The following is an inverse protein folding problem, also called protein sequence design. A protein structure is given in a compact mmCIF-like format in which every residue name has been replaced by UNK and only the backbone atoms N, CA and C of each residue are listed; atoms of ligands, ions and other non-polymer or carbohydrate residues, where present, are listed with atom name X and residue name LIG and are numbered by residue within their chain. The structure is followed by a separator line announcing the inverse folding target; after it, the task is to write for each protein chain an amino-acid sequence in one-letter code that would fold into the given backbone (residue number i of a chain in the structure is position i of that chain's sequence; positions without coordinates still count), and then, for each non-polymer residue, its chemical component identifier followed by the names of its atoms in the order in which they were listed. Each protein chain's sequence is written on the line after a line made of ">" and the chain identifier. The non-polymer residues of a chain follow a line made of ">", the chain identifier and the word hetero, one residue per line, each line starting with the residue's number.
data_IF_152523171182
#
_entry.id   IF_152523171182
#
_cell.length_a   1.000
_cell.length_b   1.000
_cell.length_c   1.000
_cell.angle_alpha   90.00
_cell.angle_beta   90.00
_cell.angle_gamma   90.00
#
_symmetry.space_group_name_H-M   'P 1'
#
loop_
_entity.id
_entity.type
_entity.pdbx_description
1 polymer ?
#
# COMPACT_ATOMS: atom_id res chain seq x y z
N UNK A 1 -47.31 -1.28 -23.73
CA UNK A 1 -45.75 -0.82 -23.92
C UNK A 1 -45.38 -1.65 -23.72
N UNK A 2 -44.81 -1.80 -25.03
CA UNK A 2 -43.79 -2.64 -24.80
C UNK A 2 -42.07 -1.76 -24.78
N UNK A 3 -41.69 -2.27 -23.64
CA UNK A 3 -40.37 -1.75 -23.45
C UNK A 3 -39.34 -2.17 -24.10
N UNK A 4 -38.87 -1.36 -25.44
CA UNK A 4 -37.78 -1.39 -26.38
C UNK A 4 -36.48 -1.93 -25.53
N UNK A 5 -36.23 -2.91 -25.68
CA UNK A 5 -34.88 -3.07 -24.99
C UNK A 5 -33.75 -2.19 -24.96
N UNK A 6 -33.07 -1.44 -24.08
CA UNK A 6 -31.92 -0.45 -24.33
C UNK A 6 -30.97 -0.90 -25.32
N UNK A 7 -30.17 -0.57 -25.90
CA UNK A 7 -28.86 -0.57 -26.72
C UNK A 7 -27.92 -1.72 -26.39
N UNK A 8 -27.57 -2.76 -27.40
CA UNK A 8 -26.99 -3.76 -27.39
C UNK A 8 -25.78 -3.86 -27.18
N UNK A 9 -25.12 -2.64 -26.57
CA UNK A 9 -23.67 -2.06 -25.93
C UNK A 9 -23.41 -2.76 -24.61
N UNK A 10 -24.40 -2.49 -23.38
CA UNK A 10 -24.14 -2.79 -22.22
C UNK A 10 -23.98 -4.16 -22.06
N UNK A 11 -25.26 -5.10 -22.34
CA UNK A 11 -25.00 -6.37 -22.22
C UNK A 11 -23.97 -7.01 -22.78
N UNK A 12 -23.26 -6.61 -23.27
CA UNK A 12 -21.31 -7.27 -23.48
C UNK A 12 -20.59 -6.84 -22.45
N UNK A 13 -20.48 -5.71 -21.66
CA UNK A 13 -19.79 -5.34 -20.98
C UNK A 13 -19.94 -5.96 -19.67
N UNK A 14 -21.00 -6.28 -19.31
CA UNK A 14 -21.52 -7.19 -18.08
C UNK A 14 -21.01 -8.88 -18.68
N UNK A 15 -21.66 -9.11 -19.29
CA UNK A 15 -21.33 -10.09 -20.22
C UNK A 15 -19.51 -10.75 -19.81
N UNK A 16 -18.79 -9.90 -20.29
CA UNK A 16 -17.50 -9.82 -19.91
C UNK A 16 -16.78 -9.95 -18.57
N UNK A 17 -17.19 -9.15 -18.13
CA UNK A 17 -17.31 -8.93 -16.11
C UNK A 17 -17.39 -10.37 -15.83
N UNK A 18 -18.78 -10.69 -15.99
CA UNK A 18 -18.91 -12.86 -15.29
C UNK A 18 -17.92 -13.66 -15.61
N UNK A 19 -17.62 -13.26 -17.35
CA UNK A 19 -16.94 -14.56 -17.47
C UNK A 19 -15.73 -13.96 -17.20
N UNK A 20 -14.81 -13.05 -16.96
CA UNK A 20 -13.23 -12.83 -16.64
C UNK A 20 -13.93 -13.09 -14.81
N UNK A 21 -14.52 -12.85 -14.13
CA UNK A 21 -14.58 -13.15 -12.80
C UNK A 21 -14.84 -14.37 -12.78
N UNK A 22 -16.04 -15.37 -13.15
CA UNK A 22 -15.80 -16.62 -13.24
C UNK A 22 -14.39 -17.64 -13.80
N UNK A 23 -13.78 -17.13 -14.89
CA UNK A 23 -12.30 -17.58 -15.10
C UNK A 23 -11.40 -17.29 -13.57
N UNK A 24 -11.54 -16.62 -13.20
CA UNK A 24 -10.98 -15.78 -12.30
C UNK A 24 -10.90 -16.54 -10.49
N UNK A 25 -12.03 -16.87 -10.86
CA UNK A 25 -12.58 -17.83 -9.53
C UNK A 25 -12.13 -19.20 -9.60
N UNK A 26 -12.40 -19.40 -10.75
CA UNK A 26 -12.50 -21.49 -11.28
C UNK A 26 -10.63 -21.48 -11.10
N UNK A 27 -10.05 -20.60 -11.45
CA UNK A 27 -8.76 -21.03 -11.59
C UNK A 27 -8.13 -20.60 -10.03
N UNK A 28 -8.34 -19.82 -9.48
CA UNK A 28 -8.09 -19.99 -7.76
C UNK A 28 -8.79 -20.74 -7.14
N UNK A 29 -9.45 -21.37 -7.05
CA UNK A 29 -10.22 -23.03 -6.37
C UNK A 29 -9.22 -23.97 -7.50
N UNK A 30 -8.47 -24.05 -8.76
CA UNK A 30 -7.89 -25.30 -8.70
C UNK A 30 -6.61 -25.34 -8.41
N UNK A 31 -5.90 -23.88 -7.90
CA UNK A 31 -4.59 -23.70 -7.48
C UNK A 31 -5.23 -24.48 -5.90
N UNK A 32 -6.03 -23.37 -5.42
CA UNK A 32 -6.45 -24.02 -3.77
C UNK A 32 -6.32 -25.53 -3.69
N UNK A 33 -7.16 -26.47 -4.79
CA UNK A 33 -7.11 -27.78 -4.06
C UNK A 33 -5.95 -28.41 -4.77
N UNK A 34 -5.03 -27.90 -5.64
CA UNK A 34 -3.19 -28.58 -5.17
C UNK A 34 -2.78 -28.08 -4.17
N UNK A 35 -2.98 -26.96 -4.03
CA UNK A 35 -1.96 -26.45 -2.47
C UNK A 35 -2.41 -27.22 -1.25
N UNK A 36 -4.00 -27.63 -0.88
CA UNK A 36 -4.39 -28.35 -0.04
C UNK A 36 -3.94 -29.95 -0.30
N UNK A 37 -3.88 -30.69 -1.21
CA UNK A 37 -3.15 -31.84 -1.66
C UNK A 37 -1.98 -31.47 -1.05
N UNK A 38 -1.85 -30.96 -1.84
CA UNK A 38 -0.14 -30.75 -1.39
C UNK A 38 0.78 -30.76 0.15
N UNK A 39 0.03 -29.39 0.57
CA UNK A 39 -0.25 -29.81 2.14
C UNK A 39 -0.50 -30.94 3.15
N UNK A 40 -1.43 -31.36 2.46
CA UNK A 40 -2.29 -32.79 2.93
C UNK A 40 -1.13 -33.55 3.09
N UNK A 41 -0.75 -34.26 1.46
CA UNK A 41 0.56 -35.01 1.43
C UNK A 41 1.62 -35.00 2.37
N UNK A 42 2.09 -33.94 2.45
CA UNK A 42 3.41 -33.21 2.99
C UNK A 42 3.66 -32.69 4.63
N UNK A 43 2.06 -32.87 4.94
CA UNK A 43 2.11 -32.62 6.69
C UNK A 43 2.02 -31.07 6.86
N UNK A 44 1.89 -30.00 5.90
CA UNK A 44 2.12 -28.58 5.87
C UNK A 44 0.94 -27.80 6.54
N UNK A 45 1.35 -27.41 7.56
CA UNK A 45 0.11 -26.34 8.41
C UNK A 45 0.32 -24.92 7.22
N UNK A 46 -0.68 -24.38 7.11
CA UNK A 46 -0.26 -22.80 6.22
C UNK A 46 -0.36 -21.93 7.06
N UNK A 47 0.89 -21.44 7.16
CA UNK A 47 1.04 -19.89 8.38
C UNK A 47 1.38 -19.21 7.74
N UNK A 48 1.59 -17.77 7.83
CA UNK A 48 1.45 -16.48 7.42
C UNK A 48 2.75 -16.45 7.90
N UNK A 49 3.75 -16.08 6.38
CA UNK A 49 4.93 -15.37 6.75
C UNK A 49 5.40 -14.41 7.43
N UNK A 50 6.08 -14.61 8.40
CA UNK A 50 6.37 -12.98 9.33
C UNK A 50 7.77 -12.75 9.12
N UNK A 51 8.02 -12.20 8.34
CA UNK A 51 9.05 -11.12 8.30
C UNK A 51 9.61 -9.90 9.37
N UNK A 52 10.93 -10.14 10.01
CA UNK A 52 11.44 -9.20 10.64
C UNK A 52 11.34 -8.06 10.48
N UNK A 53 10.77 -7.44 9.56
CA UNK A 53 10.77 -5.88 9.03
C UNK A 53 9.44 -5.45 9.74
N UNK A 54 8.83 -6.32 9.66
CA UNK A 54 6.84 -5.38 10.40
C UNK A 54 7.14 -5.34 11.75
N UNK A 55 7.59 -6.45 12.56
CA UNK A 55 8.03 -6.13 13.81
C UNK A 55 8.06 -4.62 14.31
N UNK A 56 9.05 -3.78 13.88
CA UNK A 56 10.01 -3.19 13.89
C UNK A 56 8.83 -1.48 13.47
N UNK A 57 8.12 -1.61 12.96
CA UNK A 57 7.40 -0.93 12.10
C UNK A 57 6.09 -0.64 13.29
N UNK A 58 5.28 -1.75 13.54
CA UNK A 58 4.47 -1.73 14.76
C UNK A 58 4.75 -1.52 16.27
N UNK A 59 6.05 -1.75 16.59
CA UNK A 59 6.45 -1.23 17.62
C UNK A 59 6.45 0.59 17.91
N UNK A 60 7.18 1.23 16.61
CA UNK A 60 7.17 2.15 16.11
C UNK A 60 5.57 3.16 16.54
N UNK A 61 5.21 2.39 15.59
CA UNK A 61 3.38 3.01 15.76
C UNK A 61 2.76 3.22 17.35
N UNK A 62 2.87 2.22 18.22
CA UNK A 62 2.33 2.17 19.52
C UNK A 62 3.05 3.18 20.15
N UNK A 63 4.56 3.34 19.76
CA UNK A 63 5.64 4.08 21.00
C UNK A 63 5.30 5.73 20.23
N UNK A 64 4.48 5.87 19.14
CA UNK A 64 4.23 7.24 18.58
C UNK A 64 2.67 7.76 19.14
N UNK A 65 1.69 6.39 18.93
CA UNK A 65 0.53 7.09 19.13
C UNK A 65 0.42 7.33 20.64
N UNK A 66 0.91 7.03 21.55
CA UNK A 66 0.80 7.74 23.08
C UNK A 66 1.60 8.95 23.47
N UNK A 67 2.54 9.17 22.26
CA UNK A 67 3.33 10.42 22.54
C UNK A 67 2.52 11.77 21.68
N UNK A 68 1.61 11.34 20.95
CA UNK A 68 0.73 12.17 20.24
C UNK A 68 -0.48 12.74 21.21
N UNK A 69 -0.93 11.60 22.08
CA UNK A 69 -1.94 11.68 22.42
C UNK A 69 -1.94 13.05 23.92
N UNK A 70 -0.54 13.12 24.09
CA UNK A 70 -0.12 13.91 25.62
C UNK A 70 0.51 15.23 24.87
N UNK A 71 0.39 15.69 23.64
CA UNK A 71 0.65 16.64 23.01
C UNK A 71 -0.47 17.80 22.38
N UNK A 72 -1.53 17.80 23.12
CA UNK A 72 -2.95 18.79 22.72
C UNK A 72 -2.66 19.74 21.86
N UNK A 73 -1.98 19.40 20.95
CA UNK A 73 -2.22 20.58 19.48
C UNK A 73 -3.07 20.23 18.54
N UNK A 74 -4.54 21.04 18.60
CA UNK A 74 -5.81 20.67 17.79
C UNK A 74 -5.66 22.15 16.69
N UNK A 75 -5.04 23.37 16.97
CA UNK A 75 -5.35 24.76 16.46
C UNK A 75 -4.04 24.74 15.22
N UNK A 76 -3.14 24.12 15.60
CA UNK A 76 -1.50 24.21 14.67
C UNK A 76 -1.69 23.44 13.59
N UNK A 77 -2.71 22.43 13.66
CA UNK A 77 -2.31 21.10 12.97
C UNK A 77 -2.81 21.48 11.58
N UNK A 78 -3.89 22.04 11.58
CA UNK A 78 -4.91 22.85 10.45
C UNK A 78 -3.97 23.48 9.12
N UNK A 79 -3.13 24.62 9.97
CA UNK A 79 -2.23 25.96 9.01
C UNK A 79 -1.61 24.87 8.71
N UNK A 80 -0.63 23.98 9.22
CA UNK A 80 0.36 22.98 8.94
C UNK A 80 -0.16 22.14 8.05
N UNK A 81 -1.32 21.67 7.72
CA UNK A 81 -1.48 20.67 6.65
C UNK A 81 -2.23 21.28 5.45
N UNK A 82 -2.27 21.99 4.95
CA UNK A 82 -2.34 23.00 4.16
C UNK A 82 -0.91 23.12 3.28
N UNK A 83 0.10 23.32 3.97
CA UNK A 83 1.56 24.12 3.72
C UNK A 83 2.01 22.08 3.29
N UNK A 84 1.56 21.64 4.43
CA UNK A 84 2.21 19.73 4.20
C UNK A 84 1.48 19.08 2.40
N UNK A 85 0.43 19.71 2.07
CA UNK A 85 -0.04 19.27 0.75
C UNK A 85 0.41 19.80 -0.21
N UNK A 86 1.18 21.51 -0.11
CA UNK A 86 1.52 22.01 -0.77
C UNK A 86 3.03 21.59 -1.41
N UNK A 87 3.51 21.31 -0.31
CA UNK A 87 4.79 20.52 0.07
C UNK A 87 5.03 19.86 -0.77
N UNK A 88 3.78 18.57 -0.92
CA UNK A 88 3.48 16.97 -1.34
C UNK A 88 3.59 17.21 -2.46
N UNK A 89 2.55 17.95 -3.08
CA UNK A 89 2.56 17.96 -4.74
C UNK A 89 3.51 19.02 -5.34
N UNK A 90 4.46 19.81 -4.78
CA UNK A 90 5.76 20.17 -5.32
C UNK A 90 7.14 18.62 -5.40
N UNK A 91 6.67 18.11 -4.20
CA UNK A 91 7.83 17.10 -4.19
C UNK A 91 7.21 15.87 -5.53
N UNK A 92 5.89 16.20 -5.67
CA UNK A 92 5.17 15.10 -6.65
C UNK A 92 5.80 15.10 -7.94
N UNK A 93 5.50 16.81 -8.30
CA UNK A 93 5.61 17.30 -9.40
C UNK A 93 7.62 17.10 -10.02
N UNK A 94 8.31 17.40 -9.03
CA UNK A 94 9.88 17.11 -8.83
C UNK A 94 9.93 15.82 -9.26
N UNK A 95 9.14 14.82 -8.70
CA UNK A 95 9.36 13.31 -8.99
C UNK A 95 9.09 13.15 -10.77
N UNK A 96 7.76 13.72 -11.22
CA UNK A 96 7.40 13.54 -12.78
C UNK A 96 8.50 14.09 -13.33
N UNK A 97 9.12 14.99 -12.85
CA UNK A 97 9.86 15.60 -13.88
C UNK A 97 11.66 15.22 -13.22
N UNK A 98 11.70 13.74 -13.05
CA UNK A 98 12.68 13.24 -12.57
C UNK A 98 13.94 14.33 -11.78
N UNK A 99 13.60 14.84 -10.83
CA UNK A 99 14.31 16.00 -10.15
C UNK A 99 14.46 15.10 -8.79
N UNK A 100 15.27 13.73 -9.09
CA UNK A 100 15.03 13.54 -7.64
C UNK A 100 15.91 14.13 -6.09
N UNK A 101 16.61 14.62 -6.64
CA UNK A 101 17.47 15.81 -5.76
C UNK A 101 16.56 16.66 -4.84
N UNK A 102 15.95 17.14 -5.44
CA UNK A 102 14.75 18.37 -5.33
C UNK A 102 13.69 17.26 -4.64
N UNK A 103 13.20 16.33 -5.17
CA UNK A 103 12.28 15.72 -4.24
C UNK A 103 12.95 15.24 -3.26
N UNK A 104 14.24 14.74 -2.95
CA UNK A 104 14.55 14.14 -1.82
C UNK A 104 14.66 14.76 -0.92
N UNK A 105 14.81 16.98 -0.67
CA UNK A 105 15.13 17.42 -0.10
C UNK A 105 13.31 18.16 0.57
N UNK A 106 12.52 18.25 -0.36
CA UNK A 106 11.15 18.32 -0.03
C UNK A 106 10.65 17.19 0.74
N UNK A 107 10.56 15.92 0.77
CA UNK A 107 10.16 14.54 1.45
C UNK A 107 10.72 14.70 2.83
N UNK A 108 12.36 15.14 2.92
CA UNK A 108 12.28 15.21 4.31
C UNK A 108 12.06 16.76 5.18
N UNK A 109 11.90 17.87 4.22
CA UNK A 109 11.25 19.01 5.37
C UNK A 109 9.76 18.78 5.32
N UNK A 110 9.01 17.85 4.47
CA UNK A 110 7.29 17.17 4.79
C UNK A 110 7.98 16.49 6.29
N UNK A 111 8.70 15.24 6.18
CA UNK A 111 9.00 14.62 7.23
C UNK A 111 9.55 15.58 8.47
N UNK A 112 10.24 16.53 8.80
CA UNK A 112 10.86 17.71 9.95
C UNK A 112 9.43 18.03 10.08
N UNK A 113 8.67 18.33 9.33
CA UNK A 113 7.26 19.13 9.55
C UNK A 113 6.35 18.00 10.50
N UNK A 114 5.84 17.03 9.74
CA UNK A 114 5.64 15.91 10.87
C UNK A 114 6.22 15.15 11.95
N UNK A 115 7.26 15.72 12.27
CA UNK A 115 8.20 15.32 13.28
C UNK A 115 8.46 13.76 13.32
N UNK A 116 8.36 12.93 12.30
CA UNK A 116 9.20 11.99 11.65
C UNK A 116 10.24 12.27 11.55
N UNK A 117 10.87 10.74 12.13
CA UNK A 117 12.45 10.83 11.64
C UNK A 117 13.22 10.30 10.68
N UNK A 118 13.78 10.94 10.02
CA UNK A 118 13.91 10.51 8.36
C UNK A 118 14.89 9.63 8.35
N UNK A 119 14.21 8.79 7.48
CA UNK A 119 15.21 7.16 7.27
C UNK A 119 16.31 7.14 6.73
N UNK A 120 16.99 6.87 7.37
CA UNK A 120 18.52 6.50 6.73
C UNK A 120 18.77 5.56 5.47
N UNK A 121 19.39 5.82 4.94
CA UNK A 121 19.45 5.23 3.50
C UNK A 121 19.58 3.84 3.43
N UNK A 122 18.86 2.74 3.20
CA UNK A 122 19.09 1.15 3.56
C UNK A 122 20.09 0.61 2.42
N UNK A 123 21.09 0.16 3.23
CA UNK A 123 22.26 0.07 2.69
C UNK A 123 21.87 -1.65 2.36
N UNK A 124 22.05 -2.16 1.27
CA UNK A 124 21.27 -3.62 0.99
C UNK A 124 22.66 -4.61 1.20
N UNK A 125 22.78 -5.26 1.85
CA UNK A 125 23.61 -6.60 2.46
C UNK A 125 23.51 -7.11 1.49
N UNK A 126 25.01 -7.15 0.92
CA UNK A 126 25.83 -8.57 0.09
C UNK A 126 25.10 -9.69 0.31
N UNK A 127 24.00 -10.59 -1.03
CA UNK A 127 23.81 -11.54 -0.67
C UNK A 127 24.50 -13.09 -0.63
N UNK A 128 24.85 -12.96 0.78
CA UNK A 128 25.57 -14.38 0.67
C UNK A 128 25.19 -15.58 -0.01
N UNK A 129 25.95 -15.49 -1.22
CA UNK A 129 25.85 -16.62 -1.98
C UNK A 129 25.99 -18.11 -1.20
N UNK A 130 25.19 -19.10 -1.45
CA UNK A 130 24.99 -20.25 -0.27
C UNK A 130 24.99 -21.21 -1.75
#
# INVERSE_FOLDING_TARGET
>A
MTIRPRSCSDCRRLALVRISMTFAIDETRRRREIQLAYNLEHGITPTTVQTAISAGIEGEIAAREMTTELAGQGKDKAATQDVLEDLHREMLEAAENLEFEKAGRLRDEIARLKGESVAKPQVKKPRRRR
#
